data_IF_323828770037
#
_entry.id   IF_323828770037
#
_cell.length_a   1.000
_cell.length_b   1.000
_cell.length_c   1.000
_cell.angle_alpha   90.00
_cell.angle_beta   90.00
_cell.angle_gamma   90.00
#
_symmetry.space_group_name_H-M   'P 1'
#
loop_
_entity.id
_entity.type
_entity.pdbx_description
1 polymer ?
#
# COMPACT_ATOMS: atom_id res chain seq x y z
N UNK A 1 -15.76 -22.19 16.56
CA UNK A 1 -14.53 -20.80 16.80
C UNK A 1 -13.79 -21.00 16.28
N UNK A 2 -13.20 -20.78 15.15
CA UNK A 2 -11.94 -20.47 14.62
C UNK A 2 -11.77 -21.28 13.21
N UNK A 3 -12.23 -21.21 11.93
CA UNK A 3 -11.51 -21.90 10.67
C UNK A 3 -11.64 -20.85 9.50
N UNK A 4 -11.24 -19.55 9.69
CA UNK A 4 -10.98 -18.36 8.67
C UNK A 4 -9.79 -17.89 8.08
N UNK A 5 -8.69 -18.48 9.12
CA UNK A 5 -7.76 -18.08 9.44
C UNK A 5 -6.16 -18.12 8.10
N UNK A 6 -6.80 -19.29 7.58
CA UNK A 6 -6.19 -19.55 6.58
C UNK A 6 -6.46 -19.48 4.43
N UNK A 7 -7.32 -18.49 4.18
CA UNK A 7 -8.00 -18.12 3.13
C UNK A 7 -6.83 -17.77 2.21
N UNK A 8 -6.45 -17.68 1.28
CA UNK A 8 -4.99 -17.70 0.40
C UNK A 8 -5.27 -16.52 0.43
N UNK A 9 -4.37 -15.37 0.77
CA UNK A 9 -4.77 -13.20 0.44
C UNK A 9 -4.75 -13.51 -1.06
N UNK A 10 -6.02 -13.35 -1.73
CA UNK A 10 -5.82 -12.95 -3.19
C UNK A 10 -4.50 -11.92 -3.59
N UNK A 11 -3.60 -12.32 -4.71
CA UNK A 11 -2.80 -11.67 -4.96
C UNK A 11 -3.43 -10.54 -5.31
N UNK A 12 -3.82 -9.05 -4.73
CA UNK A 12 -4.19 -8.24 -5.50
C UNK A 12 -3.49 -8.02 -6.81
N UNK A 13 -4.60 -7.61 -7.46
CA UNK A 13 -4.26 -7.84 -9.29
C UNK A 13 -3.27 -6.32 -9.59
N UNK A 14 -1.77 -6.46 -9.64
CA UNK A 14 -1.16 -5.01 -9.87
C UNK A 14 -1.73 -4.60 -10.47
N UNK A 15 -1.84 -3.24 -10.41
CA UNK A 15 -2.33 -2.26 -11.35
C UNK A 15 -1.85 -2.64 -13.08
N UNK A 16 -2.34 -2.99 -13.77
CA UNK A 16 -1.78 -3.03 -15.14
C UNK A 16 -1.00 -1.87 -15.51
N UNK A 17 0.27 -1.70 -16.25
CA UNK A 17 0.82 -0.83 -16.64
C UNK A 17 0.53 0.26 -17.80
N UNK A 18 -0.03 1.18 -17.68
CA UNK A 18 -0.71 2.06 -19.22
C UNK A 18 0.68 2.21 -20.00
N UNK A 19 -0.08 2.39 -21.16
CA UNK A 19 0.33 2.21 -22.19
C UNK A 19 1.19 3.69 -22.69
N UNK A 20 2.07 4.09 -22.29
CA UNK A 20 3.07 5.68 -22.04
C UNK A 20 2.96 6.02 -23.17
N UNK A 21 3.05 5.42 -24.74
CA UNK A 21 3.95 5.92 -26.26
C UNK A 21 2.15 6.64 -26.29
N UNK A 22 1.32 6.90 -25.95
CA UNK A 22 -0.03 7.62 -26.21
C UNK A 22 -0.24 8.64 -25.90
N UNK A 23 0.66 8.97 -25.10
CA UNK A 23 0.45 10.65 -23.78
C UNK A 23 1.02 11.31 -24.39
N UNK A 24 0.80 12.52 -24.14
CA UNK A 24 1.85 13.78 -24.23
C UNK A 24 2.70 14.01 -22.93
N UNK A 25 3.27 14.72 -23.11
CA UNK A 25 4.02 15.26 -22.13
C UNK A 25 3.40 15.65 -20.37
N UNK A 26 2.38 16.74 -20.82
CA UNK A 26 1.27 17.01 -19.57
C UNK A 26 0.56 15.62 -19.14
N UNK A 27 -0.13 15.01 -20.06
CA UNK A 27 -0.48 13.56 -19.87
C UNK A 27 0.28 12.66 -18.90
N UNK A 28 1.48 12.56 -19.12
CA UNK A 28 2.36 11.74 -18.64
C UNK A 28 2.80 12.36 -17.00
N UNK A 29 2.57 13.97 -16.98
CA UNK A 29 2.93 14.73 -15.58
C UNK A 29 1.76 14.37 -14.76
N UNK A 30 0.77 14.45 -15.53
CA UNK A 30 -0.60 14.16 -14.55
C UNK A 30 -0.17 12.98 -13.89
N UNK A 31 -0.40 11.65 -14.63
CA UNK A 31 0.19 10.49 -14.63
C UNK A 31 0.73 10.26 -13.66
N UNK A 32 2.07 11.19 -13.35
CA UNK A 32 3.02 10.93 -12.46
C UNK A 32 2.57 11.97 -10.88
N UNK A 33 1.65 12.35 -11.33
CA UNK A 33 1.00 13.12 -9.99
C UNK A 33 -0.05 12.02 -9.30
N UNK A 34 -0.69 11.71 -9.96
CA UNK A 34 -1.67 10.19 -9.24
C UNK A 34 -0.82 9.37 -8.83
N UNK A 35 0.07 8.91 -9.49
CA UNK A 35 1.08 7.74 -8.88
C UNK A 35 1.49 8.38 -7.87
N UNK A 36 1.78 9.28 -7.35
CA UNK A 36 2.76 9.50 -5.79
C UNK A 36 1.63 9.75 -5.18
N UNK A 37 0.76 10.65 -5.51
CA UNK A 37 -0.22 10.44 -4.31
C UNK A 37 -0.72 9.27 -3.36
N UNK A 38 -0.92 7.76 -5.09
CA UNK A 38 -1.04 6.72 -4.53
C UNK A 38 -0.05 6.12 -3.32
N UNK A 39 1.19 6.45 -3.64
CA UNK A 39 2.32 6.25 -3.20
C UNK A 39 2.29 6.53 -1.67
N UNK A 40 1.90 8.02 -1.65
CA UNK A 40 1.98 8.61 -0.53
C UNK A 40 0.56 8.08 0.55
N UNK A 41 -0.39 7.49 -0.24
CA UNK A 41 -1.18 6.78 0.90
C UNK A 41 -1.19 5.77 1.23
N UNK A 42 -0.17 4.59 0.58
CA UNK A 42 0.26 3.03 0.85
C UNK A 42 1.32 3.68 2.19
N UNK A 43 2.28 4.63 1.83
CA UNK A 43 3.37 4.71 2.91
C UNK A 43 2.63 5.17 4.29
N UNK A 44 1.48 6.45 3.93
CA UNK A 44 0.50 6.77 5.47
C UNK A 44 0.33 5.36 6.00
N UNK A 45 -0.56 4.13 4.97
CA UNK A 45 -1.33 2.92 5.66
C UNK A 45 0.18 1.57 6.30
N UNK A 46 1.10 1.92 5.61
CA UNK A 46 2.15 1.22 5.92
C UNK A 46 2.71 1.84 7.72
N UNK A 47 2.84 3.34 7.58
CA UNK A 47 3.37 3.41 9.04
C UNK A 47 2.53 3.97 10.20
N UNK A 48 1.01 3.31 9.72
CA UNK A 48 -0.03 2.94 10.27
C UNK A 48 -0.01 2.17 11.32
N UNK A 49 0.23 1.03 10.47
CA UNK A 49 0.32 -0.48 10.49
C UNK A 49 1.93 -0.95 11.40
N UNK A 50 3.08 -0.14 11.25
CA UNK A 50 3.85 -0.56 11.88
C UNK A 50 3.76 -0.11 13.64
N UNK A 51 2.99 1.96 13.54
CA UNK A 51 2.97 1.77 14.77
C UNK A 51 2.15 1.05 15.37
N UNK A 52 0.89 0.83 14.58
CA UNK A 52 0.41 -0.11 16.03
C UNK A 52 1.24 -1.51 16.13
N UNK A 53 1.97 -1.80 15.67
CA UNK A 53 2.27 -3.14 15.67
C UNK A 53 3.88 -2.57 17.14
N UNK A 54 4.66 -1.35 16.78
CA UNK A 54 5.22 -1.32 17.70
C UNK A 54 4.63 -0.76 19.11
N UNK A 55 3.47 -0.22 19.03
CA UNK A 55 2.75 0.20 20.30
C UNK A 55 2.45 -1.57 21.23
N UNK A 56 2.32 -2.28 20.55
CA UNK A 56 1.77 -3.94 20.93
C UNK A 56 3.56 -4.28 21.54
N UNK A 57 4.22 -4.75 20.43
CA UNK A 57 5.43 -4.38 21.07
C UNK A 57 5.65 -4.42 22.07
N UNK A 58 5.53 -2.94 22.60
CA UNK A 58 6.07 -2.04 23.71
C UNK A 58 5.58 -2.45 24.77
N UNK A 59 4.34 -2.64 24.83
CA UNK A 59 2.90 -3.45 26.16
C UNK A 59 3.42 -4.94 26.24
N UNK A 60 4.32 -5.96 24.86
CA UNK A 60 4.74 -7.36 25.73
C UNK A 60 6.32 -7.24 26.03
N UNK A 61 6.72 -6.06 25.71
CA UNK A 61 7.71 -5.99 26.60
C UNK A 61 8.15 -5.23 27.72
N UNK A 62 7.36 -5.93 28.74
CA UNK A 62 8.04 -5.75 30.43
C UNK A 62 9.45 -5.80 30.89
N UNK A 63 10.37 -5.12 31.47
CA UNK A 63 11.56 -5.77 31.71
C UNK A 63 11.83 -6.80 31.56
#
# INVERSE_FOLDING_TARGET
MAEDEDLPVRKRHRLEKLVLDTLGVEELREYIGELREEIARVEADIARKQSHRSAADSFFKKP
#
